data_IF_669352933575
#
_entry.id   IF_669352933575
#
_cell.length_a   1.000
_cell.length_b   1.000
_cell.length_c   1.000
_cell.angle_alpha   90.00
_cell.angle_beta   90.00
_cell.angle_gamma   90.00
#
_symmetry.space_group_name_H-M   'P 1'
#
loop_
_entity.id
_entity.type
_entity.pdbx_description
1 polymer ?
#
# COMPACT_ATOMS: atom_id res chain seq x y z
N UNK A 1 6.92 14.14 -4.43
CA UNK A 1 6.93 14.84 -5.64
C UNK A 1 6.36 13.97 -7.05
N UNK A 2 6.44 13.24 -6.85
CA UNK A 2 5.98 12.61 -8.24
C UNK A 2 4.29 12.57 -8.89
N UNK A 3 3.51 12.89 -7.54
CA UNK A 3 2.28 13.09 -7.91
C UNK A 3 2.04 14.64 -8.84
N UNK A 4 1.84 14.52 -10.46
CA UNK A 4 1.59 15.80 -10.76
C UNK A 4 0.02 16.18 -11.08
N UNK A 5 -0.86 15.49 -9.64
CA UNK A 5 -2.48 15.89 -10.04
C UNK A 5 -2.35 17.72 -9.28
N UNK A 6 -3.04 18.66 -9.96
CA UNK A 6 -3.18 19.92 -9.80
C UNK A 6 -4.51 20.31 -8.74
N UNK A 7 -5.10 19.06 -8.24
CA UNK A 7 -5.69 19.22 -7.25
C UNK A 7 -5.08 18.84 -5.63
N UNK A 8 -3.70 18.49 -5.84
CA UNK A 8 -2.62 18.01 -4.77
C UNK A 8 -2.59 19.79 -4.06
N UNK A 9 -3.39 19.81 -2.81
CA UNK A 9 -3.20 20.78 -1.60
C UNK A 9 -1.62 21.13 -0.53
N UNK A 10 -1.31 19.38 -0.72
CA UNK A 10 -0.16 19.59 0.73
C UNK A 10 0.57 18.16 -0.26
N UNK A 11 1.78 18.34 -0.13
CA UNK A 11 2.98 17.58 -0.48
C UNK A 11 3.78 17.05 0.14
N UNK A 12 3.89 15.51 0.66
CA UNK A 12 4.63 15.31 1.57
C UNK A 12 5.99 14.09 1.28
N UNK A 13 7.14 14.59 1.86
CA UNK A 13 8.16 13.69 1.84
C UNK A 13 8.90 12.48 2.81
N UNK A 14 9.89 12.02 2.53
CA UNK A 14 10.45 11.05 3.88
C UNK A 14 10.60 11.92 4.81
N UNK A 15 10.28 11.71 6.29
CA UNK A 15 10.36 12.29 6.96
C UNK A 15 9.86 13.53 7.87
N UNK A 16 8.55 13.76 6.57
CA UNK A 16 7.37 14.74 7.14
C UNK A 16 6.61 14.25 8.23
N UNK A 17 6.31 15.18 8.94
CA UNK A 17 4.92 14.93 9.88
C UNK A 17 3.59 15.47 8.92
N UNK A 18 2.31 14.90 9.26
CA UNK A 18 1.30 15.40 8.69
C UNK A 18 0.28 15.39 10.00
N UNK A 19 0.22 16.50 10.46
CA UNK A 19 -0.76 16.86 11.74
C UNK A 19 -2.68 17.45 11.15
N UNK A 20 -3.17 16.57 11.58
CA UNK A 20 -4.83 16.10 11.41
C UNK A 20 -5.66 16.74 12.81
N UNK A 21 -6.12 17.44 13.30
CA UNK A 21 -6.80 17.82 14.29
C UNK A 21 -6.23 17.28 15.50
N UNK A 22 -5.51 17.09 15.62
CA UNK A 22 -4.61 16.72 17.07
C UNK A 22 -3.97 15.02 16.73
N UNK A 23 -4.56 14.62 15.58
CA UNK A 23 -3.44 13.36 15.44
C UNK A 23 -2.35 13.70 14.52
N UNK A 24 -0.65 13.15 14.64
CA UNK A 24 -0.10 13.24 13.95
C UNK A 24 0.44 11.98 13.56
N UNK A 25 0.56 12.09 12.34
CA UNK A 25 1.24 11.17 11.07
C UNK A 25 2.98 11.08 10.62
N UNK A 26 3.67 10.60 10.86
CA UNK A 26 4.92 10.21 10.32
C UNK A 26 4.62 9.57 9.03
N UNK A 27 5.62 10.16 8.26
CA UNK A 27 5.58 10.21 6.55
C UNK A 27 7.14 9.17 6.65
N UNK A 28 6.98 8.02 6.02
CA UNK A 28 7.99 6.91 5.82
C UNK A 28 8.16 6.71 4.42
N UNK A 29 8.58 6.89 3.56
CA UNK A 29 9.06 6.85 2.01
C UNK A 29 9.66 4.95 2.15
N UNK A 30 8.69 4.39 1.52
CA UNK A 30 8.42 2.73 1.50
C UNK A 30 8.29 2.28 -0.42
N UNK A 31 9.34 2.87 -0.17
CA UNK A 31 8.91 2.39 -2.60
C UNK A 31 9.13 0.60 -2.61
N UNK A 32 8.64 0.02 -3.15
CA UNK A 32 8.92 -1.41 -3.79
C UNK A 32 7.72 -1.67 -4.54
N UNK A 33 6.39 -1.76 -3.88
CA UNK A 33 5.54 -2.39 -4.61
C UNK A 33 4.64 -1.53 -5.83
N UNK A 34 5.29 0.32 -5.26
CA UNK A 34 5.15 1.28 -6.33
C UNK A 34 6.69 1.50 -5.90
N UNK A 35 7.06 2.84 -7.21
CA UNK A 35 7.74 4.07 -6.77
C UNK A 35 7.37 5.30 -5.93
N UNK A 36 6.31 5.27 -5.95
CA UNK A 36 5.37 6.51 -4.86
C UNK A 36 5.04 6.01 -3.57
N UNK A 37 5.05 4.58 -3.03
CA UNK A 37 4.45 4.37 -1.79
C UNK A 37 5.15 4.60 -0.96
N UNK A 38 4.36 4.59 0.04
CA UNK A 38 4.54 5.60 1.64
C UNK A 38 3.68 4.73 2.23
N UNK A 39 4.33 4.78 3.86
CA UNK A 39 3.77 4.31 4.76
C UNK A 39 3.85 5.84 5.74
N UNK A 40 2.60 5.57 6.76
CA UNK A 40 2.18 5.97 7.90
C UNK A 40 2.50 6.22 9.15
N UNK A 41 3.49 6.52 10.14
CA UNK A 41 3.56 5.93 11.44
C UNK A 41 2.99 7.06 12.52
N UNK A 42 2.64 6.10 13.92
CA UNK A 42 1.64 6.84 14.73
C UNK A 42 2.76 5.88 15.81
N UNK A 43 2.21 6.66 17.21
CA UNK A 43 3.23 6.17 18.49
C UNK A 43 3.38 4.76 18.68
N UNK A 44 1.85 3.64 18.36
CA UNK A 44 1.77 2.72 18.12
C UNK A 44 1.28 1.73 17.03
N UNK A 45 1.11 2.39 15.92
CA UNK A 45 1.00 1.99 15.12
C UNK A 45 1.36 2.59 13.86
N UNK A 46 1.59 1.53 12.39
CA UNK A 46 1.54 1.90 10.90
C UNK A 46 0.71 1.26 10.09
N UNK A 47 0.59 2.26 9.23
CA UNK A 47 -0.06 2.19 8.04
C UNK A 47 0.92 1.58 7.01
N UNK A 48 0.84 0.87 6.91
CA UNK A 48 1.65 -0.16 5.47
C UNK A 48 1.39 0.04 4.15
N UNK A 49 0.20 0.46 3.29
CA UNK A 49 -0.08 0.91 2.12
C UNK A 49 0.03 -0.98 1.88
N UNK A 50 0.39 -1.01 0.72
CA UNK A 50 0.55 -2.46 -0.37
C UNK A 50 1.78 -3.22 0.01
N UNK A 51 3.08 -2.25 0.85
CA UNK A 51 4.16 -2.29 1.29
C UNK A 51 4.91 -4.13 1.70
N UNK A 52 3.87 -3.54 3.28
CA UNK A 52 3.55 -4.93 4.14
C UNK A 52 1.99 -5.39 4.31
N UNK A 53 1.99 -6.37 4.11
CA UNK A 53 0.89 -7.26 4.27
C UNK A 53 0.87 -8.03 5.08
N UNK A 54 -0.31 -9.10 6.19
CA UNK A 54 -0.37 -9.23 7.02
C UNK A 54 0.12 -11.11 6.34
N UNK A 55 0.81 -11.55 7.16
CA UNK A 55 1.65 -12.69 6.13
C UNK A 55 1.87 -12.70 4.74
N UNK A 56 2.41 -11.18 3.98
CA UNK A 56 2.86 -10.68 2.86
C UNK A 56 3.36 -10.10 3.38
N UNK A 57 3.54 -9.79 1.66
CA UNK A 57 4.24 -8.13 0.97
C UNK A 57 3.01 -7.95 -0.23
N UNK A 58 3.35 -6.54 -0.91
CA UNK A 58 2.75 -6.20 -1.92
C UNK A 58 3.32 -6.95 -2.95
N UNK A 59 3.19 -7.05 -4.06
CA UNK A 59 3.77 -7.41 -5.43
C UNK A 59 4.45 -6.51 -5.68
N UNK A 60 5.54 -6.34 -6.78
CA UNK A 60 6.86 -6.10 -7.26
C UNK A 60 6.70 -6.05 -9.03
N UNK A 61 6.03 -6.79 -9.20
CA UNK A 61 5.79 -6.82 -11.20
C UNK A 61 5.51 -5.76 -11.48
N UNK A 62 4.82 -4.69 -11.05
CA UNK A 62 3.94 -3.87 -11.53
C UNK A 62 4.50 -2.59 -11.39
N UNK A 63 3.69 -1.31 -11.97
CA UNK A 63 3.79 -0.17 -11.47
C UNK A 63 5.20 0.41 -11.55
N UNK A 64 5.98 0.25 -11.85
CA UNK A 64 7.50 0.66 -11.44
C UNK A 64 7.90 0.12 -10.31
N UNK A 65 7.42 -1.50 -9.74
CA UNK A 65 7.70 -2.29 -8.82
C UNK A 65 9.06 -2.55 -8.37
N UNK A 66 9.74 -2.49 -7.35
CA UNK A 66 11.24 -3.12 -7.60
C UNK A 66 11.18 -3.77 -6.02
N UNK A 67 11.44 -5.07 -6.41
CA UNK A 67 12.03 -5.82 -4.86
C UNK A 67 12.90 -5.68 -3.99
N UNK A 68 14.29 -5.05 -4.45
CA UNK A 68 15.22 -4.67 -4.07
C UNK A 68 15.05 -3.67 -2.65
N UNK A 69 14.06 -2.52 -3.77
CA UNK A 69 13.38 -1.14 -3.31
C UNK A 69 12.58 -1.62 -1.56
N UNK A 70 11.56 -2.36 -2.32
CA UNK A 70 10.76 -3.22 -1.20
C UNK A 70 11.49 -3.72 0.22
N UNK A 71 12.51 -4.51 -0.19
CA UNK A 71 13.13 -5.30 0.67
C UNK A 71 13.78 -4.46 1.88
N UNK A 72 14.66 -3.25 1.18
CA UNK A 72 14.84 -2.03 1.75
C UNK A 72 14.11 -1.44 3.09
N UNK A 73 13.02 -1.04 1.74
CA UNK A 73 11.79 -0.46 2.50
C UNK A 73 11.39 -1.32 3.95
N UNK A 74 11.12 -2.37 3.87
CA UNK A 74 10.26 -3.51 5.10
C UNK A 74 11.54 -3.85 6.03
N UNK A 75 12.90 -3.96 5.45
CA UNK A 75 13.84 -4.27 6.87
C UNK A 75 14.73 -3.56 7.39
N UNK A 76 15.28 -2.61 6.26
CA UNK A 76 15.57 -1.75 6.99
C UNK A 76 14.44 -0.17 7.54
N UNK A 77 13.66 -0.26 7.08
CA UNK A 77 12.59 1.11 7.79
C UNK A 77 11.83 0.42 8.94
N UNK A 78 10.66 -0.89 8.41
CA UNK A 78 9.77 -0.89 9.08
C UNK A 78 9.59 -1.97 9.97
N UNK A 79 10.69 -3.06 9.44
CA UNK A 79 10.81 -3.71 10.67
C UNK A 79 12.13 -3.38 11.85
N UNK A 80 12.59 -1.83 11.68
CA UNK A 80 12.95 -1.18 12.69
C UNK A 80 12.11 -0.39 13.63
N UNK A 81 10.85 -0.60 13.50
CA UNK A 81 10.01 -0.29 14.11
C UNK A 81 9.91 -1.49 15.50
N UNK A 82 9.00 -0.58 16.87
CA UNK A 82 8.53 -1.53 17.97
C UNK A 82 7.97 -3.13 17.50
N UNK A 83 8.36 -3.92 18.19
CA UNK A 83 7.91 -5.33 17.98
C UNK A 83 6.11 -5.14 18.26
N UNK A 84 5.83 -4.38 19.24
CA UNK A 84 4.18 -4.12 19.71
C UNK A 84 3.92 -3.18 18.62
N UNK A 85 4.47 -2.88 17.53
CA UNK A 85 3.90 -1.73 16.86
C UNK A 85 3.01 -2.60 16.09
N UNK A 86 1.33 -2.12 16.03
CA UNK A 86 0.72 -2.65 15.35
C UNK A 86 0.75 -2.12 13.82
N UNK A 87 0.18 -3.22 13.24
CA UNK A 87 -0.05 -3.46 11.78
C UNK A 87 -0.85 -3.33 10.78
N UNK A 88 -1.15 -2.05 9.90
CA UNK A 88 -2.36 -1.85 9.35
C UNK A 88 -2.36 -1.68 7.85
N UNK A 89 -2.54 -2.89 6.99
CA UNK A 89 -1.78 -2.78 5.50
C UNK A 89 -3.57 -2.27 4.92
N UNK A 90 -2.92 -1.50 3.49
CA UNK A 90 -4.05 -1.62 2.89
C UNK A 90 -5.42 -2.43 1.99
N UNK A 91 -4.76 -3.71 2.02
CA UNK A 91 -5.30 -4.79 1.72
C UNK A 91 -5.22 -5.80 2.39
N UNK A 92 -5.99 -6.79 2.52
CA UNK A 92 -6.03 -8.21 3.63
C UNK A 92 -6.57 -9.39 2.43
N UNK A 93 -6.63 -10.56 2.49
CA UNK A 93 -7.12 -11.36 1.18
C UNK A 93 -7.47 -12.87 2.00
N UNK A 94 -7.58 -12.75 3.99
CA UNK A 94 -7.67 -14.03 4.21
C UNK A 94 -8.43 -13.49 5.85
N UNK A 95 -9.04 -12.17 5.64
CA UNK A 95 -9.99 -12.07 6.85
C UNK A 95 -9.03 -11.42 8.53
N UNK A 96 -7.94 -11.44 7.85
CA UNK A 96 -6.93 -10.94 9.46
C UNK A 96 -6.88 -9.30 8.82
N UNK A 97 -7.38 -8.42 10.14
CA UNK A 97 -7.82 -7.00 10.33
C UNK A 97 -6.19 -6.25 10.83
N UNK A 98 -5.30 -7.11 11.63
CA UNK A 98 -4.04 -6.53 12.47
C UNK A 98 -3.20 -7.35 12.27
N UNK A 99 -1.65 -7.24 12.32
CA UNK A 99 -0.68 -7.83 12.83
C UNK A 99 0.04 -6.73 13.67
N UNK A 100 1.49 -7.17 14.06
CA UNK A 100 2.56 -6.72 14.70
C UNK A 100 3.62 -6.92 14.03
N UNK A 101 4.58 -5.53 14.07
CA UNK A 101 6.00 -5.50 13.63
C UNK A 101 6.46 -7.03 14.20
N UNK A 102 6.17 -7.28 15.01
CA UNK A 102 7.20 -8.55 15.98
C UNK A 102 6.44 -9.61 15.30
N UNK A 103 5.43 -9.85 15.06
CA UNK A 103 4.39 -11.29 14.55
C UNK A 103 5.06 -11.46 12.77
N UNK A 104 5.22 -10.52 12.35
CA UNK A 104 5.50 -9.93 10.88
C UNK A 104 6.71 -10.67 10.63
N UNK A 105 7.57 -10.21 12.05
CA UNK A 105 9.11 -10.54 11.76
C UNK A 105 9.16 -11.70 11.62
N UNK A 106 8.53 -12.48 12.57
CA UNK A 106 9.02 -14.11 12.93
C UNK A 106 8.22 -15.16 12.03
N UNK A 107 6.93 -14.44 11.48
CA UNK A 107 5.81 -15.38 10.89
C UNK A 107 5.47 -15.11 9.26
N UNK A 108 5.57 -14.21 8.64
CA UNK A 108 5.40 -13.78 7.38
C UNK A 108 6.32 -14.63 6.93
N UNK A 109 5.89 -15.52 5.97
CA UNK A 109 6.76 -16.02 4.99
C UNK A 109 7.68 -15.78 3.98
N UNK A 110 6.76 -14.50 3.17
CA UNK A 110 7.97 -13.53 2.46
C UNK A 110 9.60 -12.82 3.43
N UNK A 111 9.21 -13.03 5.16
CA UNK A 111 10.34 -12.22 5.23
C UNK A 111 11.22 -13.23 6.01
N UNK A 112 10.95 -14.24 5.36
CA UNK A 112 12.16 -15.55 6.40
C UNK A 112 13.41 -15.72 4.94
N UNK A 113 13.86 -15.04 4.60
CA UNK A 113 14.74 -14.96 4.05
C UNK A 113 15.94 -14.33 4.54
N UNK A 114 17.50 -15.00 3.77
CA UNK A 114 18.28 -14.43 4.52
C UNK A 114 19.65 -13.10 3.59
N UNK A 115 18.72 -12.73 2.69
CA UNK A 115 19.60 -11.80 2.11
C UNK A 115 18.54 -10.81 1.12
N UNK A 116 19.12 -9.98 0.72
CA UNK A 116 18.38 -9.46 -0.45
C UNK A 116 18.04 -10.13 -1.49
N UNK A 117 18.95 -10.75 -1.76
CA UNK A 117 19.11 -11.28 -3.19
C UNK A 117 17.74 -12.52 -3.14
N UNK A 118 18.11 -13.10 -1.92
CA UNK A 118 16.68 -14.39 -1.71
C UNK A 118 15.62 -13.98 -1.49
N UNK A 119 15.00 -12.70 -1.39
CA UNK A 119 13.85 -12.25 -1.03
C UNK A 119 13.80 -11.37 -2.73
N UNK A 120 14.34 -11.15 -3.65
CA UNK A 120 14.22 -10.59 -5.28
C UNK A 120 13.86 -12.16 -6.04
N UNK A 121 14.59 -13.14 -5.74
CA UNK A 121 14.30 -14.19 -6.32
C UNK A 121 13.01 -14.94 -5.84
N UNK A 122 12.58 -14.70 -4.28
CA UNK A 122 11.39 -14.94 -4.22
C UNK A 122 10.39 -14.31 -4.46
N UNK A 123 10.52 -12.81 -4.84
CA UNK A 123 9.21 -11.85 -5.15
C UNK A 123 9.08 -12.10 -6.88
N UNK A 124 10.33 -12.67 -7.52
CA UNK A 124 10.25 -12.78 -9.19
C UNK A 124 9.45 -13.85 -9.47
N UNK A 125 9.86 -15.14 -8.36
CA UNK A 125 8.93 -16.29 -8.88
C UNK A 125 7.48 -16.33 -7.90
N UNK A 126 7.08 -15.12 -7.61
CA UNK A 126 5.45 -15.25 -7.31
C UNK A 126 4.76 -15.16 -8.83
N UNK A 127 3.96 -15.85 -8.78
CA UNK A 127 3.10 -16.82 -9.84
C UNK A 127 1.35 -15.94 -8.82
N UNK A 128 1.20 -14.84 -9.05
CA UNK A 128 0.04 -14.26 -8.56
C UNK A 128 -0.71 -13.71 -9.94
N UNK A 129 -2.43 -13.90 -9.81
CA UNK A 129 -3.31 -13.71 -10.79
C UNK A 129 -3.06 -11.93 -10.85
N UNK A 130 -3.22 -11.52 -12.15
CA UNK A 130 -3.63 -10.18 -12.35
C UNK A 130 -5.39 -9.93 -11.59
N UNK A 131 -5.04 -8.73 -10.73
CA UNK A 131 -6.55 -8.14 -10.35
C UNK A 131 -7.37 -7.80 -12.12
N UNK A 132 -8.78 -8.07 -11.62
CA UNK A 132 -9.49 -7.79 -12.46
C UNK A 132 -9.90 -6.10 -12.50
N UNK A 133 -9.94 -6.11 -13.67
CA UNK A 133 -9.95 -4.76 -13.87
C UNK A 133 -8.45 -3.80 -14.33
N UNK A 134 -6.92 -4.31 -14.24
CA UNK A 134 -5.93 -4.04 -13.77
C UNK A 134 -5.49 -2.84 -15.35
N UNK A 135 -5.94 -3.25 -16.34
CA UNK A 135 -5.77 -2.35 -17.46
C UNK A 135 -6.47 -1.17 -17.34
N UNK A 136 -7.33 -1.20 -16.63
CA UNK A 136 -8.65 0.03 -16.59
C UNK A 136 -8.00 1.07 -14.92
N UNK A 137 -8.08 0.55 -14.11
CA UNK A 137 -7.78 0.60 -12.58
C UNK A 137 -6.45 1.74 -12.81
N UNK A 138 -5.31 1.47 -13.45
CA UNK A 138 -3.94 1.74 -13.16
C UNK A 138 -3.95 2.94 -14.19
N UNK A 139 -4.38 2.70 -15.54
CA UNK A 139 -4.00 4.23 -15.51
C UNK A 139 -5.37 5.30 -15.28
N UNK A 140 -6.47 5.24 -14.54
CA UNK A 140 -7.33 6.11 -14.11
C UNK A 140 -6.62 6.55 -12.78
N UNK A 141 -6.09 5.54 -12.42
CA UNK A 141 -5.58 5.86 -10.65
C UNK A 141 -4.20 7.13 -11.20
N UNK A 142 -3.63 6.83 -12.11
CA UNK A 142 -2.25 7.74 -12.56
C UNK A 142 -2.89 9.24 -12.96
N UNK A 143 -4.18 9.23 -13.12
CA UNK A 143 -4.92 10.63 -13.50
C UNK A 143 -5.92 10.89 -12.75
N UNK A 144 -5.21 11.19 -11.41
CA UNK A 144 -5.69 11.55 -9.88
C UNK A 144 -6.65 13.29 -10.22
N UNK A 145 -7.70 13.41 -10.16
CA UNK A 145 -8.27 14.40 -10.57
C UNK A 145 -8.51 14.79 -11.90
N UNK A 146 -9.56 13.73 -12.57
CA UNK A 146 -10.09 13.58 -13.72
C UNK A 146 -11.61 14.12 -12.74
N UNK A 147 -12.21 15.46 -13.80
CA UNK A 147 -13.66 15.71 -13.07
C UNK A 147 -14.66 14.63 -13.68
N UNK A 148 -15.91 14.75 -12.97
CA UNK A 148 -16.47 13.49 -12.52
C UNK A 148 -17.70 13.43 -13.97
N UNK A 149 -17.72 14.89 -14.99
CA UNK A 149 -17.85 14.74 -16.04
C UNK A 149 -17.10 13.82 -17.28
N UNK A 150 -16.16 14.42 -17.06
CA UNK A 150 -15.00 13.56 -17.97
C UNK A 150 -14.62 12.20 -17.56
N UNK A 151 -15.52 11.60 -16.76
CA UNK A 151 -15.63 10.11 -16.24
C UNK A 151 -16.91 9.40 -16.58
N UNK A 152 -18.27 10.29 -16.52
CA UNK A 152 -19.42 9.96 -16.90
C UNK A 152 -18.97 9.48 -18.46
N UNK A 153 -18.69 10.37 -19.26
CA UNK A 153 -18.74 10.55 -20.66
C UNK A 153 -17.97 9.13 -21.66
N UNK A 154 -17.00 8.88 -20.57
CA UNK A 154 -16.25 8.20 -20.81
C UNK A 154 -16.83 6.34 -20.67
N UNK A 155 -18.38 6.48 -19.77
CA UNK A 155 -18.79 5.22 -19.56
C UNK A 155 -18.02 4.30 -18.18
N UNK A 156 -17.75 5.33 -17.60
CA UNK A 156 -16.60 5.04 -16.71
C UNK A 156 -17.24 5.10 -15.19
N UNK A 157 -19.12 5.66 -15.38
CA UNK A 157 -19.15 5.99 -14.09
C UNK A 157 -20.21 4.40 -13.06
N UNK A 158 -20.13 3.83 -14.03
CA UNK A 158 -20.92 2.12 -13.94
C UNK A 158 -19.59 1.64 -12.96
N UNK A 159 -18.26 1.62 -13.37
CA UNK A 159 -17.67 1.49 -12.12
C UNK A 159 -17.61 1.87 -10.42
N UNK A 160 -17.18 3.57 -10.88
CA UNK A 160 -17.18 4.15 -9.52
C UNK A 160 -18.87 3.68 -8.81
N UNK A 161 -19.82 3.60 -9.31
CA UNK A 161 -20.94 3.49 -8.87
C UNK A 161 -21.09 1.64 -8.38
N UNK A 162 -20.58 0.75 -8.91
CA UNK A 162 -20.48 -0.38 -8.69
C UNK A 162 -19.05 -0.53 -7.18
N UNK A 163 -17.93 0.00 -7.27
CA UNK A 163 -17.26 0.17 -6.54
C UNK A 163 -17.33 1.02 -5.18
N UNK A 164 -18.47 1.92 -5.32
CA UNK A 164 -19.41 2.74 -3.99
C UNK A 164 -20.44 1.52 -3.27
N UNK A 165 -20.69 0.89 -3.99
CA UNK A 165 -22.02 -0.18 -4.13
C UNK A 165 -20.96 -1.54 -2.98
N UNK A 166 -19.70 -1.68 -3.59
CA UNK A 166 -19.07 -2.68 -2.69
C UNK A 166 -18.38 -2.28 -1.06
N UNK A 167 -18.34 -0.85 -1.21
CA UNK A 167 -17.95 -0.02 -0.33
C UNK A 167 -18.42 0.08 0.73
N UNK A 168 -19.84 0.79 0.24
CA UNK A 168 -21.33 0.41 1.15
C UNK A 168 -22.05 -0.98 1.83
N UNK A 169 -21.68 -2.01 0.86
CA UNK A 169 -21.95 -3.36 1.81
C UNK A 169 -21.08 -4.07 2.97
N UNK A 170 -19.92 -3.21 2.95
CA UNK A 170 -18.86 -4.09 4.02
C UNK A 170 -19.51 -3.03 5.16
N UNK A 171 -19.97 -2.02 4.85
CA UNK A 171 -20.35 -1.07 6.56
C UNK A 171 -21.40 -2.04 7.23
N UNK A 172 -22.34 -2.80 6.70
CA UNK A 172 -23.62 -3.05 6.63
C UNK A 172 -23.32 -4.60 7.56
N UNK A 173 -22.47 -5.48 7.52
CA UNK A 173 -21.91 -6.56 8.61
C UNK A 173 -21.00 -5.70 9.96
N UNK A 174 -21.55 -5.90 11.09
CA UNK A 174 -21.34 -5.42 12.28
C UNK A 174 -22.65 -6.54 12.87
#
# INVERSE_FOLDING_TARGET
EQSKADVVSLRLGDGDKLEIEGVSLGVVYTPGHTDDSYSFTMDDRVFTGDTLLIRGTGRTDFQNGDARAQYDSIFNRLLKLRDDTLVYPAHDYKGDTVSTIGEERRSNPRLQVKSVDEYVELMNNLKLPNPKMMDVAVPANMRIGLAQDEVAQKGWAVFAADALQLVGRADVAL
#
